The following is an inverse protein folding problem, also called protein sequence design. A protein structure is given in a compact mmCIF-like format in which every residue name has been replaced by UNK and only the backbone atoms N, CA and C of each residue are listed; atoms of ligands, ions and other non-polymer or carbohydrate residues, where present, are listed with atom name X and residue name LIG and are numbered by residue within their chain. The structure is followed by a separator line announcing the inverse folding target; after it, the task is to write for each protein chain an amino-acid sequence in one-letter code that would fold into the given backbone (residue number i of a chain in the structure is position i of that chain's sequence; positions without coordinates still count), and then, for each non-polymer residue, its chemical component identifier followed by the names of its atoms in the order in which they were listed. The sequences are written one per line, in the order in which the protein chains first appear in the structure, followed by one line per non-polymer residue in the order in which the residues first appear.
data_IF_505708982493
#
_entry.id   IF_505708982493
#
_cell.length_a   1.000
_cell.length_b   1.000
_cell.length_c   1.000
_cell.angle_alpha   90.00
_cell.angle_beta   90.00
_cell.angle_gamma   90.00
#
_symmetry.space_group_name_H-M   'P 1'
#
loop_
_entity.id
_entity.type
_entity.pdbx_description
1 polymer ?
#
# COMPACT_ATOMS: atom_id res chain seq x y z
N UNK A 1 -19.80 16.98 -5.15
CA UNK A 1 -18.31 16.86 -4.41
C UNK A 1 -17.58 16.29 -5.37
N UNK A 2 -16.52 16.66 -6.13
CA UNK A 2 -15.10 15.60 -6.77
C UNK A 2 -14.67 14.30 -6.79
N UNK A 3 -15.07 14.15 -5.28
CA UNK A 3 -14.73 12.78 -5.17
C UNK A 3 -15.56 12.04 -4.87
N UNK A 4 -15.47 10.67 -5.03
CA UNK A 4 -16.31 9.33 -5.26
C UNK A 4 -15.22 8.65 -3.81
N UNK A 5 -16.37 8.38 -2.74
CA UNK A 5 -15.59 7.39 -1.49
C UNK A 5 -16.20 5.72 -2.57
N UNK A 6 -14.90 4.98 -2.45
CA UNK A 6 -15.11 3.72 -2.50
C UNK A 6 -14.64 2.66 -1.45
N UNK A 7 -15.11 2.20 -0.44
CA UNK A 7 -14.62 1.05 0.43
C UNK A 7 -14.26 -0.04 0.08
N UNK A 8 -13.21 -0.76 0.27
CA UNK A 8 -12.97 -2.01 -0.22
C UNK A 8 -11.77 -2.60 0.83
N UNK A 9 -11.83 -3.30 1.90
CA UNK A 9 -10.74 -3.95 2.91
C UNK A 9 -9.95 -4.95 2.17
N UNK A 10 -10.12 -5.49 1.17
CA UNK A 10 -9.16 -6.89 1.07
C UNK A 10 -8.81 -6.22 -0.42
N UNK A 11 -9.87 -6.26 -1.42
CA UNK A 11 -9.55 -6.56 -2.89
C UNK A 11 -9.34 -5.28 -3.75
N UNK A 12 -8.39 -4.90 -3.18
CA UNK A 12 -8.06 -3.38 -3.52
C UNK A 12 -7.19 -3.33 -5.37
N UNK A 13 -6.76 -4.17 -5.58
CA UNK A 13 -6.02 -4.84 -7.05
C UNK A 13 -7.23 -4.66 -7.88
N UNK A 14 -8.38 -4.85 -7.26
CA UNK A 14 -9.61 -5.14 -8.42
C UNK A 14 -10.27 -3.84 -8.25
N UNK A 15 -10.06 -3.40 -7.44
CA UNK A 15 -10.96 -1.64 -6.86
C UNK A 15 -10.05 -1.12 -8.14
N UNK A 16 -8.61 -1.00 -7.84
CA UNK A 16 -7.95 -0.18 -8.49
C UNK A 16 -8.33 -0.38 -10.34
N UNK A 17 -8.29 -1.78 -10.80
CA UNK A 17 -8.11 -2.07 -12.03
C UNK A 17 -9.65 -1.28 -12.83
N UNK A 18 -10.93 -1.35 -11.79
CA UNK A 18 -12.68 -0.98 -12.40
C UNK A 18 -12.53 0.58 -11.85
N UNK A 19 -11.53 1.15 -11.31
CA UNK A 19 -11.58 2.71 -11.29
C UNK A 19 -10.94 3.31 -11.88
N UNK A 20 -9.36 3.14 -11.74
CA UNK A 20 -8.42 3.78 -12.82
C UNK A 20 -8.79 4.49 -14.11
N UNK A 21 -8.87 5.68 -14.70
CA UNK A 21 -8.78 6.08 -15.86
C UNK A 21 -8.23 6.86 -16.00
N UNK A 22 -7.55 7.13 -17.66
CA UNK A 22 -6.12 8.34 -17.94
C UNK A 22 -6.47 9.81 -17.92
N UNK A 23 -7.62 9.89 -17.31
CA UNK A 23 -8.06 11.69 -16.75
C UNK A 23 -8.65 11.44 -14.97
N UNK A 24 -8.59 10.19 -14.28
CA UNK A 24 -8.55 10.31 -12.80
C UNK A 24 -7.87 9.80 -11.84
N UNK A 25 -7.56 10.66 -11.09
CA UNK A 25 -6.53 10.23 -9.56
C UNK A 25 -7.17 9.78 -8.62
N UNK A 26 -6.69 8.32 -8.30
CA UNK A 26 -7.22 7.48 -7.22
C UNK A 26 -6.42 7.64 -6.17
N UNK A 27 -6.68 7.87 -4.96
CA UNK A 27 -5.82 8.04 -4.20
C UNK A 27 -6.34 6.45 -3.27
N UNK A 28 -5.43 5.90 -2.51
CA UNK A 28 -5.66 4.83 -1.48
C UNK A 28 -5.39 5.13 -0.41
N UNK A 29 -6.12 5.47 0.83
CA UNK A 29 -6.09 6.09 2.39
C UNK A 29 -6.52 4.72 3.42
N UNK A 30 -5.86 3.89 3.50
CA UNK A 30 -3.98 3.44 3.56
C UNK A 30 -3.90 2.24 2.94
N UNK A 31 -2.44 1.82 2.99
CA UNK A 31 -1.63 0.53 2.64
C UNK A 31 -1.65 -0.38 3.77
N UNK A 32 -1.32 0.84 4.63
CA UNK A 32 -1.42 0.19 6.64
C UNK A 32 -2.06 -0.74 6.79
N UNK A 33 -3.47 -0.05 6.95
CA UNK A 33 -4.54 -0.48 6.92
C UNK A 33 -4.93 -1.45 6.05
N UNK A 34 -4.63 -1.56 5.13
CA UNK A 34 -5.24 -2.94 3.90
C UNK A 34 -4.48 -4.01 4.41
N UNK A 35 -3.17 -3.98 4.51
CA UNK A 35 -2.32 -4.78 5.11
C UNK A 35 -2.76 -5.41 6.35
N UNK A 36 -3.37 -4.90 7.55
CA UNK A 36 -3.60 -5.00 8.32
C UNK A 36 -5.07 -5.81 8.40
N UNK A 37 -5.99 -5.67 7.50
CA UNK A 37 -6.70 -6.50 6.86
C UNK A 37 -6.68 -7.96 6.58
N UNK A 38 -5.68 -7.65 5.60
CA UNK A 38 -4.83 -9.60 5.39
C UNK A 38 -3.99 -9.91 6.22
N UNK A 39 -3.60 -9.39 6.85
CA UNK A 39 -2.56 -10.29 8.12
C UNK A 39 -3.58 -10.63 9.73
N UNK A 40 -4.27 -9.30 10.12
CA UNK A 40 -5.32 -9.53 10.78
C UNK A 40 -6.57 -10.56 11.49
N UNK A 41 -6.99 -10.96 10.16
CA UNK A 41 -7.84 -11.97 10.19
C UNK A 41 -7.90 -12.58 10.39
N UNK A 42 -6.60 -13.58 10.67
CA UNK A 42 -6.22 -14.60 11.58
C UNK A 42 -5.32 -14.50 12.25
N UNK A 43 -5.26 -15.35 13.18
CA UNK A 43 -3.69 -16.08 14.07
C UNK A 43 -3.44 -16.95 12.71
N UNK A 44 -3.79 -16.60 12.04
CA UNK A 44 -3.05 -17.56 10.10
C UNK A 44 -1.55 -17.63 10.16
N UNK A 45 -0.71 -18.96 9.47
CA UNK A 45 0.57 -18.91 9.32
C UNK A 45 0.61 -17.56 7.89
N UNK A 46 1.95 -17.07 7.71
CA UNK A 46 2.65 -16.36 7.07
C UNK A 46 2.21 -16.58 6.23
N UNK A 47 1.68 -17.03 5.20
CA UNK A 47 1.62 -17.77 3.99
C UNK A 47 -0.17 -17.66 3.77
N UNK A 48 -0.57 -17.14 4.23
CA UNK A 48 -2.77 -16.78 4.08
C UNK A 48 -2.65 -16.91 2.55
N UNK A 49 -3.38 -17.73 1.75
CA UNK A 49 -3.53 -17.55 0.70
C UNK A 49 -3.90 -16.07 -0.02
N UNK A 50 -5.00 -15.54 0.75
CA UNK A 50 -5.69 -14.22 0.38
C UNK A 50 -4.37 -13.33 0.52
N UNK A 51 -3.76 -13.32 1.60
CA UNK A 51 -2.45 -12.00 1.76
C UNK A 51 -1.55 -12.02 0.26
N UNK A 52 -1.29 -13.58 -0.04
CA UNK A 52 -0.41 -13.81 -1.22
C UNK A 52 -0.88 -13.50 -2.46
N UNK A 53 -1.91 -13.58 -2.53
CA UNK A 53 -3.15 -13.55 -3.81
C UNK A 53 -2.82 -11.87 -4.45
N UNK A 54 -3.56 -11.12 -2.98
CA UNK A 54 -4.14 -9.65 -3.23
C UNK A 54 -2.76 -9.05 -2.93
N UNK A 55 -1.71 -9.16 -2.49
CA UNK A 55 -0.75 -8.55 -2.49
C UNK A 55 0.60 -9.00 -3.73
N UNK A 56 0.78 -10.00 -4.53
CA UNK A 56 0.80 -10.20 -6.09
C UNK A 56 -0.08 -9.93 -6.74
N UNK A 57 -1.42 -9.52 -6.45
CA UNK A 57 -2.15 -8.84 -7.12
C UNK A 57 -2.59 -7.07 -7.77
N UNK A 58 -1.85 -6.74 -6.33
CA UNK A 58 -1.89 -5.03 -6.71
C UNK A 58 -0.02 -5.01 -7.27
N UNK A 59 0.60 -5.57 -6.96
CA UNK A 59 2.13 -5.21 -7.82
C UNK A 59 1.98 -5.83 -9.22
N UNK A 60 1.59 -6.22 -9.49
CA UNK A 60 0.85 -7.15 -11.19
C UNK A 60 0.11 -5.67 -11.67
N UNK A 61 -1.08 -5.38 -11.00
CA UNK A 61 -2.04 -4.13 -11.24
C UNK A 61 -0.97 -2.99 -11.49
N UNK A 62 -0.27 -2.61 -10.55
CA UNK A 62 0.05 -1.15 -10.47
C UNK A 62 0.74 -0.80 -12.25
N UNK A 63 1.62 -1.29 -12.40
CA UNK A 63 2.72 -0.57 -13.60
C UNK A 63 1.65 -0.30 -14.96
N UNK A 64 0.15 -1.33 -15.18
CA UNK A 64 -0.21 -1.05 -16.51
C UNK A 64 -2.11 -0.07 -15.73
N UNK A 65 -1.85 0.88 -14.56
CA UNK A 65 -3.11 1.30 -14.75
C UNK A 65 -2.56 2.45 -15.58
N UNK A 66 -3.45 3.10 -15.75
CA UNK A 66 -4.26 4.38 -16.68
C UNK A 66 -4.30 5.46 -15.33
N UNK A 67 -4.05 7.23 -15.86
CA UNK A 67 -3.99 7.97 -14.84
C UNK A 67 -3.32 8.07 -13.83
N UNK A 68 -3.70 8.59 -12.41
CA UNK A 68 -2.61 8.78 -11.84
C UNK A 68 -3.09 8.17 -10.20
N UNK A 69 -2.07 7.12 -9.91
CA UNK A 69 -2.55 6.60 -8.66
C UNK A 69 -1.96 7.28 -7.53
N UNK A 70 -1.97 7.51 -6.39
CA UNK A 70 -1.55 7.88 -5.40
C UNK A 70 -1.87 6.94 -4.19
N UNK A 71 -0.40 5.97 -3.31
CA UNK A 71 -0.68 5.06 -1.98
C UNK A 71 -0.18 5.64 -1.11
N UNK A 72 -1.20 5.75 -0.28
CA UNK A 72 -0.80 6.44 1.23
C UNK A 72 0.00 4.96 2.42
N UNK A 73 0.75 5.50 2.54
CA UNK A 73 0.62 4.40 3.92
C UNK A 73 1.88 4.96 5.37
N UNK A 74 1.90 4.01 6.42
CA UNK A 74 2.33 4.56 6.96
C UNK A 74 4.11 3.79 7.64
N UNK A 75 5.12 4.75 7.58
CA UNK A 75 6.03 4.05 7.95
C UNK A 75 6.22 3.93 9.50
N UNK A 76 6.35 2.27 9.47
CA UNK A 76 6.39 1.81 10.51
C UNK A 76 7.84 0.97 11.18
N UNK A 77 9.13 1.20 10.05
CA UNK A 77 9.90 0.31 10.80
C UNK A 77 11.05 1.10 11.21
N UNK A 78 10.98 2.50 11.18
CA UNK A 78 12.00 3.46 12.14
C UNK A 78 11.49 2.90 13.45
N UNK A 79 10.85 2.55 14.16
CA UNK A 79 10.88 1.99 15.87
C UNK A 79 11.36 1.28 16.41
N UNK A 80 11.44 0.97 17.87
CA UNK A 80 11.46 -0.19 18.20
C UNK A 80 11.32 -1.33 17.35
N UNK A 81 11.92 -2.13 17.58
CA UNK A 81 11.14 -3.73 16.94
C UNK A 81 10.11 -4.07 18.29
N UNK A 82 9.13 -4.68 17.93
CA UNK A 82 7.69 -4.68 18.86
C UNK A 82 7.84 -6.55 19.15
N UNK A 83 7.98 -6.39 20.95
CA UNK A 83 7.95 -7.67 21.47
C UNK A 83 6.69 -8.66 20.82
N UNK A 84 5.54 -7.89 20.25
CA UNK A 84 4.37 -9.37 19.61
C UNK A 84 4.80 -9.92 18.42
N UNK A 85 4.86 -11.09 18.16
CA UNK A 85 4.72 -11.56 16.96
C UNK A 85 4.22 -11.46 15.62
N UNK A 86 2.54 -10.86 16.26
CA UNK A 86 1.92 -10.18 14.67
C UNK A 86 2.47 -8.78 14.70
N UNK A 87 2.78 -7.87 15.64
CA UNK A 87 3.52 -6.58 15.08
C UNK A 87 4.75 -6.83 14.71
N UNK A 88 5.58 -7.91 14.72
CA UNK A 88 6.58 -7.91 14.06
C UNK A 88 6.57 -8.31 12.55
N UNK A 89 5.71 -9.73 12.54
CA UNK A 89 5.40 -9.98 11.33
C UNK A 89 5.00 -8.18 10.54
N UNK A 90 3.80 -7.60 10.94
CA UNK A 90 3.06 -6.64 10.15
C UNK A 90 4.61 -5.56 9.85
N UNK A 91 5.78 -5.39 10.99
CA UNK A 91 6.85 -4.49 10.26
C UNK A 91 7.32 -4.84 9.66
N UNK A 92 7.53 -6.11 9.36
CA UNK A 92 8.32 -7.47 8.63
C UNK A 92 7.94 -7.03 6.78
N UNK A 93 6.04 -7.17 6.87
CA UNK A 93 5.25 -7.10 5.98
C UNK A 93 5.32 -5.98 5.39
N UNK A 94 4.86 -5.22 6.02
CA UNK A 94 5.27 -3.42 5.59
C UNK A 94 6.27 -3.15 4.80
N UNK A 95 7.47 -3.45 5.56
CA UNK A 95 8.75 -3.00 5.32
C UNK A 95 9.03 -3.64 3.74
N UNK A 96 8.54 -4.91 3.28
CA UNK A 96 8.84 -5.81 2.20
C UNK A 96 8.04 -4.85 1.33
N UNK A 97 6.69 -4.93 1.58
CA UNK A 97 5.72 -4.35 0.42
C UNK A 97 5.94 -3.14 0.42
N UNK A 98 6.95 -1.75 0.86
CA UNK A 98 7.16 -0.67 0.60
C UNK A 98 8.17 -0.84 -0.69
N UNK A 99 9.30 -1.73 0.16
CA UNK A 99 10.41 -2.07 -1.05
C UNK A 99 10.14 -2.51 -2.33
N UNK A 100 9.15 -3.47 -2.78
CA UNK A 100 8.70 -3.44 -3.55
C UNK A 100 7.83 -2.71 -4.41
N UNK A 101 7.20 -1.45 -4.21
CA UNK A 101 6.14 -0.70 -4.51
C UNK A 101 7.02 0.44 -4.72
N UNK A 102 7.90 0.60 -3.97
CA UNK A 102 9.23 1.39 -4.31
C UNK A 102 9.69 1.45 -5.74
N UNK A 103 10.02 0.07 -5.81
CA UNK A 103 10.56 -0.30 -7.60
C UNK A 103 9.71 -0.43 -8.54
N UNK A 104 8.29 -0.27 -8.67
CA UNK A 104 7.22 0.21 -9.57
C UNK A 104 6.76 1.72 -9.54
N UNK A 105 6.77 2.18 -8.68
CA UNK A 105 6.08 3.89 -8.30
C UNK A 105 7.49 4.27 -9.00
N UNK A 106 6.50 5.60 -9.69
CA UNK A 106 7.85 6.46 -10.52
C UNK A 106 8.11 7.43 -9.05
N UNK A 107 7.60 7.97 -8.50
CA UNK A 107 7.90 8.89 -6.96
C UNK A 107 7.53 7.85 -5.58
N UNK A 108 8.94 8.06 -4.80
CA UNK A 108 8.45 7.56 -3.33
C UNK A 108 8.42 8.60 -2.55
N UNK A 109 7.83 9.33 -1.68
CA UNK A 109 8.00 10.22 -0.84
C UNK A 109 7.54 10.19 0.55
N UNK A 110 8.75 10.30 1.76
CA UNK A 110 8.46 10.08 3.17
C UNK A 110 8.13 11.69 3.48
N UNK A 111 6.67 11.59 4.25
CA UNK A 111 6.43 13.30 4.66
C UNK A 111 6.75 13.12 5.92
N UNK A 112 7.18 14.36 6.64
CA UNK A 112 7.76 14.02 7.90
C UNK A 112 7.77 15.75 8.61
N UNK A 113 6.45 15.84 9.41
CA UNK A 113 6.54 17.33 9.62
C UNK A 113 5.54 17.86 9.08
N UNK A 114 4.81 17.30 8.12
CA UNK A 114 4.00 18.12 6.76
C UNK A 114 5.08 18.30 5.96
N UNK A 115 6.47 18.13 5.80
CA UNK A 115 7.36 18.43 4.73
C UNK A 115 7.73 17.25 3.47
N UNK A 116 7.66 17.24 2.72
CA UNK A 116 8.25 16.48 1.65
C UNK A 116 9.31 15.94 1.69
N UNK A 117 9.78 14.67 1.63
CA UNK A 117 11.28 14.00 1.51
C UNK A 117 11.33 13.07 0.52
N UNK A 118 11.71 13.91 -0.74
CA UNK A 118 11.80 13.09 -2.11
C UNK A 118 13.10 11.43 -1.74
N UNK A 119 12.24 10.56 -2.03
CA UNK A 119 12.87 9.52 -2.05
C UNK A 119 13.52 9.01 -3.27
N UNK A 120 12.62 9.13 -4.17
CA UNK A 120 12.67 8.53 -5.80
C UNK A 120 11.75 9.29 -6.59
N UNK A 121 12.24 10.01 -7.85
CA UNK A 121 11.28 10.63 -8.56
C UNK A 121 11.78 11.99 -8.43
N UNK A 122 11.21 12.87 -9.37
CA UNK A 122 11.39 14.61 -9.61
C UNK A 122 10.68 14.87 -8.69
N UNK A 123 10.87 15.95 -8.10
CA UNK A 123 9.80 16.63 -6.89
C UNK A 123 8.44 16.95 -7.44
N UNK A 124 7.33 17.60 -6.09
CA UNK A 124 6.37 18.08 -6.78
C UNK A 124 6.39 18.68 -7.84
#
# INVERSE_FOLDING_TARGET
DRWRLVEEPVALAAVLRQEAAAKRCVIVDCLTLWLSNLLGADSAPVESPLFVRERAALLDALPGLPGRIILISNEVGMGIVPLGSLSRRFCDEAGRLHQDLARVCDRVILTVAGLPYMLKGDRL
#
